data_IF_919390015714
#
_entry.id   IF_919390015714
#
_cell.length_a   1.000
_cell.length_b   1.000
_cell.length_c   1.000
_cell.angle_alpha   90.00
_cell.angle_beta   90.00
_cell.angle_gamma   90.00
#
_symmetry.space_group_name_H-M   'P 1'
#
loop_
_entity.id
_entity.type
_entity.pdbx_description
1 polymer ?
#
# COMPACT_ATOMS: atom_id res chain seq x y z
N UNK A 1 15.08 89.97 -3.70
CA UNK A 1 15.28 89.24 -1.93
C UNK A 1 13.98 88.93 -1.60
N UNK A 2 13.10 89.51 -0.86
CA UNK A 2 12.10 89.00 -0.89
C UNK A 2 11.11 88.05 -1.68
N UNK A 3 11.16 88.97 -3.09
CA UNK A 3 10.36 88.10 -4.35
C UNK A 3 10.96 87.07 -4.65
N UNK A 4 12.38 87.52 -5.37
CA UNK A 4 13.00 85.47 -5.32
C UNK A 4 12.54 84.46 -4.33
N UNK A 5 12.80 84.97 -3.27
CA UNK A 5 12.50 84.01 -1.42
C UNK A 5 11.52 83.65 -2.04
N UNK A 6 10.11 84.63 -2.33
CA UNK A 6 9.13 83.92 -2.34
C UNK A 6 8.43 83.02 -3.39
N UNK A 7 8.92 82.82 -4.85
CA UNK A 7 9.13 81.85 -6.16
C UNK A 7 9.78 81.16 -5.56
N UNK A 8 11.20 81.15 -4.84
CA UNK A 8 11.79 80.13 -4.71
C UNK A 8 11.49 78.87 -3.43
N UNK A 9 10.51 79.44 -2.71
CA UNK A 9 9.01 78.67 -1.94
C UNK A 9 7.83 77.95 -2.37
N UNK A 10 7.45 78.71 -3.88
CA UNK A 10 6.24 78.23 -4.60
C UNK A 10 7.26 77.06 -5.27
N UNK A 11 8.06 76.88 -5.84
CA UNK A 11 8.67 76.06 -6.66
C UNK A 11 9.32 74.63 -5.66
N UNK A 12 9.54 75.26 -4.40
CA UNK A 12 9.79 74.06 -3.29
C UNK A 12 8.84 73.43 -3.25
N UNK A 13 7.85 74.01 -2.57
CA UNK A 13 6.14 73.49 -2.29
C UNK A 13 5.99 72.49 -3.04
N UNK A 14 6.16 73.03 -4.38
CA UNK A 14 5.42 72.36 -5.54
C UNK A 14 5.73 71.03 -5.85
N UNK A 15 7.62 70.82 -5.87
CA UNK A 15 8.23 70.05 -5.73
C UNK A 15 7.69 68.94 -4.98
N UNK A 16 7.91 69.31 -3.56
CA UNK A 16 6.98 68.33 -2.49
C UNK A 16 5.91 67.76 -2.23
N UNK A 17 4.99 68.47 -3.24
CA UNK A 17 3.67 68.03 -3.32
C UNK A 17 4.00 67.27 -4.78
N UNK A 18 4.58 67.37 -5.58
CA UNK A 18 5.06 66.28 -6.48
C UNK A 18 5.25 65.02 -6.20
N UNK A 19 6.51 65.02 -5.02
CA UNK A 19 7.34 63.82 -4.59
C UNK A 19 6.50 63.46 -3.24
N UNK A 20 5.23 63.94 -2.91
CA UNK A 20 4.19 63.23 -2.07
C UNK A 20 3.28 62.65 -2.48
N UNK A 21 2.88 62.90 -4.31
CA UNK A 21 2.06 62.45 -4.89
C UNK A 21 2.55 61.53 -5.47
N UNK A 22 4.13 61.02 -6.22
CA UNK A 22 4.69 59.88 -6.42
C UNK A 22 4.66 59.06 -5.16
N UNK A 23 5.03 59.31 -3.72
CA UNK A 23 5.00 58.60 -3.03
C UNK A 23 3.86 57.68 -2.93
N UNK A 24 2.75 58.79 -2.61
CA UNK A 24 1.65 57.88 -2.29
C UNK A 24 1.08 56.69 -3.58
N UNK A 25 1.29 56.90 -4.47
CA UNK A 25 1.29 56.44 -5.35
C UNK A 25 2.00 55.35 -5.88
N UNK A 26 3.31 54.68 -5.36
CA UNK A 26 4.17 53.76 -5.46
C UNK A 26 3.43 53.34 -3.88
N UNK A 27 3.36 53.61 -2.26
CA UNK A 27 2.82 52.96 -1.80
C UNK A 27 1.39 52.31 -1.92
N UNK A 28 0.77 53.42 -2.55
CA UNK A 28 -0.90 52.21 -3.08
C UNK A 28 -0.48 50.96 -3.48
N UNK A 29 0.30 50.75 -4.96
CA UNK A 29 1.01 50.14 -5.67
C UNK A 29 1.06 48.74 -4.96
N UNK A 30 2.16 49.35 -3.30
CA UNK A 30 2.43 48.05 -2.56
C UNK A 30 2.00 47.28 -2.10
N UNK A 31 0.55 48.31 -2.07
CA UNK A 31 -0.34 47.53 -1.19
C UNK A 31 -1.16 46.76 -1.94
N UNK A 32 -1.59 47.05 -3.10
CA UNK A 32 -1.54 45.89 -4.26
C UNK A 32 -0.93 44.88 -4.77
N UNK A 33 0.44 44.90 -4.44
CA UNK A 33 1.32 43.62 -4.69
C UNK A 33 1.12 43.19 -3.34
N UNK A 34 1.12 43.75 -1.88
CA UNK A 34 0.71 42.87 -0.99
C UNK A 34 -0.08 42.19 -0.54
N UNK A 35 -1.67 42.45 -1.28
CA UNK A 35 -2.33 42.25 -1.49
C UNK A 35 -2.53 40.49 -2.27
N UNK A 36 -2.41 40.98 -3.42
CA UNK A 36 -2.66 40.18 -4.42
C UNK A 36 -0.80 38.88 -3.83
N UNK A 37 -0.03 39.14 -3.35
CA UNK A 37 0.88 37.84 -2.74
C UNK A 37 0.08 36.89 -1.73
N UNK A 38 -0.54 37.93 -0.59
CA UNK A 38 -1.54 37.38 0.22
C UNK A 38 -2.56 36.64 -0.16
N UNK A 39 -3.44 36.90 -1.29
CA UNK A 39 -3.95 35.67 -2.11
C UNK A 39 -3.50 34.94 -2.80
N UNK A 40 -2.24 35.00 -3.44
CA UNK A 40 -1.42 33.66 -3.87
C UNK A 40 -1.36 32.93 -2.76
N UNK A 41 -0.48 33.12 -1.56
CA UNK A 41 -0.29 32.32 -0.49
C UNK A 41 -1.53 31.66 -0.09
N UNK A 42 -2.30 32.06 0.59
CA UNK A 42 -3.48 31.45 0.54
C UNK A 42 -4.37 30.08 -0.48
N UNK A 43 -3.90 30.88 -1.69
CA UNK A 43 -4.25 30.00 -2.98
C UNK A 43 -3.12 28.80 -2.60
N UNK A 44 -1.85 28.90 -2.45
CA UNK A 44 -1.09 27.76 -2.33
C UNK A 44 -1.73 26.87 -1.19
N UNK A 45 -1.43 27.61 -0.02
CA UNK A 45 -1.81 26.73 1.23
C UNK A 45 -3.40 26.06 1.52
N UNK A 46 -4.10 25.91 0.44
CA UNK A 46 -5.54 25.84 -0.12
C UNK A 46 -4.49 24.25 -0.86
N UNK A 47 -3.90 24.54 -2.08
CA UNK A 47 -3.52 23.60 -2.80
C UNK A 47 -2.51 22.17 -2.28
N UNK A 48 -2.02 22.79 -1.12
CA UNK A 48 -1.05 22.38 -0.58
C UNK A 48 -1.71 21.31 1.05
N UNK A 49 -2.97 21.85 0.87
CA UNK A 49 -3.74 21.17 2.38
C UNK A 49 -4.64 20.35 1.47
N UNK A 50 -5.22 20.38 0.21
CA UNK A 50 -5.61 18.73 -0.60
C UNK A 50 -4.87 18.13 -0.90
N UNK A 51 -3.28 18.53 -1.13
CA UNK A 51 -2.24 17.70 -1.73
C UNK A 51 -1.97 16.28 -0.76
N UNK A 52 -2.11 17.22 0.26
CA UNK A 52 -1.73 16.07 1.92
C UNK A 52 -2.77 15.14 1.99
N UNK A 53 -4.21 16.21 2.20
CA UNK A 53 -5.30 14.87 2.16
C UNK A 53 -5.15 14.02 0.99
N UNK A 54 -4.97 14.37 -0.68
CA UNK A 54 -5.15 13.54 -1.29
C UNK A 54 -3.71 12.01 -0.66
N UNK A 55 -2.55 12.18 -0.60
CA UNK A 55 -1.61 11.85 -0.18
C UNK A 55 -1.52 10.67 0.85
N UNK A 56 -2.25 11.15 1.80
CA UNK A 56 -2.89 10.37 2.86
C UNK A 56 -3.73 9.21 2.84
N UNK A 57 -4.58 9.68 1.90
CA UNK A 57 -5.87 9.07 0.99
C UNK A 57 -5.52 8.11 0.01
N UNK A 58 -4.30 8.33 -0.48
CA UNK A 58 -3.67 7.22 -1.05
C UNK A 58 -2.50 6.38 -0.62
N UNK A 59 -1.80 6.80 0.66
CA UNK A 59 -0.91 6.01 1.45
C UNK A 59 -2.03 5.16 2.52
N UNK A 60 -3.63 5.32 2.53
CA UNK A 60 -4.16 4.59 3.26
C UNK A 60 -4.77 3.36 2.09
N UNK A 61 -4.87 3.89 1.21
CA UNK A 61 -4.91 2.52 0.48
C UNK A 61 -4.18 1.57 0.02
N UNK A 62 -2.98 2.48 -0.40
CA UNK A 62 -1.87 1.55 -0.77
C UNK A 62 -1.48 0.74 0.72
N UNK A 63 -1.81 1.07 1.75
CA UNK A 63 -1.60 0.35 3.07
C UNK A 63 -2.75 -1.15 2.86
N UNK A 64 -3.65 -0.62 2.56
CA UNK A 64 -5.26 -1.67 2.32
C UNK A 64 -4.74 -2.66 1.93
N UNK A 65 -3.96 -2.35 0.13
CA UNK A 65 -3.87 -3.23 -0.78
C UNK A 65 -2.31 -4.12 -0.54
N UNK A 66 -1.44 -3.28 0.66
CA UNK A 66 -0.21 -4.36 1.04
C UNK A 66 -0.80 -5.54 1.90
N UNK A 67 -1.77 -4.85 2.41
CA UNK A 67 -2.62 -6.22 3.60
C UNK A 67 -3.19 -7.30 2.75
N UNK A 68 -4.37 -6.99 1.75
CA UNK A 68 -5.32 -7.76 1.26
C UNK A 68 -4.26 -8.72 0.05
N UNK A 69 -3.04 -8.24 -0.24
CA UNK A 69 -1.81 -9.05 -0.95
C UNK A 69 -1.06 -10.23 0.10
N UNK A 70 -0.85 -9.63 1.30
CA UNK A 70 -0.78 -10.78 2.39
C UNK A 70 -1.71 -11.36 2.89
N UNK A 71 -2.87 -11.33 2.98
CA UNK A 71 -3.70 -12.20 3.40
C UNK A 71 -4.13 -13.27 2.12
N UNK A 72 -3.97 -12.69 0.64
CA UNK A 72 -4.08 -13.14 -0.18
C UNK A 72 -2.81 -14.39 -0.24
N UNK A 73 -1.66 -14.34 -0.02
CA UNK A 73 -0.42 -15.21 0.19
C UNK A 73 -0.87 -16.07 1.23
N UNK A 74 -1.40 -15.69 2.56
CA UNK A 74 -1.69 -16.53 4.04
C UNK A 74 -2.91 -17.32 3.28
N UNK A 75 -3.79 -17.02 2.51
CA UNK A 75 -4.54 -17.73 2.09
C UNK A 75 -4.27 -18.92 1.32
N UNK A 76 -3.02 -18.89 0.14
CA UNK A 76 -2.56 -20.00 -1.05
C UNK A 76 -1.64 -20.67 0.22
N UNK A 77 -1.15 -20.07 1.16
CA UNK A 77 -0.32 -21.03 1.94
C UNK A 77 -1.17 -22.02 2.53
N UNK A 78 -2.60 -21.65 3.37
CA UNK A 78 -3.54 -22.31 3.99
C UNK A 78 -4.10 -23.44 2.95
N UNK A 79 -4.16 -22.97 2.02
CA UNK A 79 -4.91 -23.88 0.33
C UNK A 79 -3.79 -25.15 0.18
N UNK A 80 -2.52 -24.32 0.42
CA UNK A 80 -1.58 -25.73 -0.24
C UNK A 80 -1.32 -26.62 1.09
N UNK A 81 -1.24 -25.99 2.03
CA UNK A 81 -1.24 -26.66 3.28
C UNK A 81 -2.10 -27.85 3.63
N UNK A 82 -3.66 -27.14 3.47
CA UNK A 82 -5.03 -28.09 3.36
C UNK A 82 -5.03 -29.26 2.32
N UNK A 83 -4.14 -29.09 1.04
CA UNK A 83 -3.90 -29.92 -0.39
C UNK A 83 -3.01 -30.87 0.06
N UNK A 84 -1.77 -30.26 0.96
CA UNK A 84 -1.08 -32.11 1.61
C UNK A 84 -1.58 -32.39 2.73
N UNK A 85 -2.55 -31.70 3.73
CA UNK A 85 -2.81 -32.71 4.67
C UNK A 85 -4.06 -33.69 4.07
N UNK A 86 -4.97 -32.98 3.00
CA UNK A 86 -5.60 -34.26 2.77
C UNK A 86 -4.89 -35.02 1.51
N UNK A 87 -3.65 -34.87 0.95
CA UNK A 87 -3.32 -36.15 0.36
C UNK A 87 -2.58 -36.78 1.15
N UNK A 88 -1.83 -36.60 2.61
CA UNK A 88 -1.14 -37.43 3.43
C UNK A 88 -2.23 -38.15 3.90
N UNK A 89 -3.74 -37.47 4.74
CA UNK A 89 -4.19 -38.60 4.86
C UNK A 89 -4.90 -39.43 3.97
N UNK A 90 -5.37 -39.22 2.73
CA UNK A 90 -5.22 -40.45 1.56
C UNK A 90 -4.10 -41.39 1.75
N UNK A 91 -2.88 -40.64 1.70
CA UNK A 91 -1.99 -41.65 1.25
C UNK A 91 -1.82 -42.74 2.68
N UNK A 92 -2.18 -42.27 3.76
CA UNK A 92 -2.45 -42.59 5.35
C UNK A 92 -3.42 -44.01 5.05
N UNK A 93 -4.55 -43.72 4.38
CA UNK A 93 -5.42 -44.59 3.98
C UNK A 93 -5.41 -45.39 3.40
N UNK A 94 -4.94 -45.62 2.41
CA UNK A 94 -4.38 -46.24 1.29
C UNK A 94 -3.19 -47.11 1.63
N UNK A 95 -2.08 -46.37 2.62
CA UNK A 95 -1.63 -47.73 3.19
C UNK A 95 -1.89 -48.10 4.15
N UNK A 96 -2.65 -47.81 5.20
CA UNK A 96 -3.43 -48.67 6.24
C UNK A 96 -4.63 -50.13 5.84
N UNK A 97 -4.93 -49.75 4.59
CA UNK A 97 -5.71 -50.43 3.89
C UNK A 97 -5.11 -52.16 3.09
N UNK A 98 -3.76 -51.53 2.73
CA UNK A 98 -3.10 -52.09 2.00
C UNK A 98 -2.62 -53.13 3.34
N UNK A 99 -2.09 -52.37 4.47
CA UNK A 99 -1.59 -53.10 5.44
C UNK A 99 -2.60 -54.51 5.91
N UNK A 100 -3.83 -54.08 5.90
CA UNK A 100 -5.04 -54.48 6.44
C UNK A 100 -5.11 -56.13 5.41
N UNK A 101 -5.07 -55.60 4.37
CA UNK A 101 -5.39 -56.47 2.88
C UNK A 101 -4.31 -57.78 2.95
N UNK A 102 -2.96 -57.35 3.41
CA UNK A 102 -1.74 -58.14 2.88
C UNK A 102 -1.84 -58.92 4.70
N UNK A 103 -2.52 -58.57 6.17
CA UNK A 103 -2.87 -59.33 6.91
C UNK A 103 -3.72 -60.33 6.57
N UNK A 104 -4.90 -60.16 5.97
CA UNK A 104 -5.81 -61.31 5.92
C UNK A 104 -5.06 -61.95 4.65
N UNK A 105 -4.33 -61.94 3.90
CA UNK A 105 -3.59 -62.58 3.41
C UNK A 105 -2.58 -63.89 3.74
N UNK A 106 -2.04 -63.12 4.81
CA UNK A 106 -1.12 -63.76 5.42
C UNK A 106 -1.81 -64.70 6.13
N UNK A 107 -3.06 -64.38 6.86
CA UNK A 107 -3.81 -65.32 8.11
C UNK A 107 -3.98 -66.63 6.83
N UNK A 108 -4.56 -65.90 5.91
CA UNK A 108 -5.07 -67.75 4.93
C UNK A 108 -3.87 -68.40 4.44
N UNK A 109 -2.62 -67.62 4.33
CA UNK A 109 -1.18 -68.51 3.88
C UNK A 109 -1.06 -69.30 5.10
N UNK A 110 -1.03 -68.85 6.30
CA UNK A 110 -0.90 -69.50 7.58
C UNK A 110 -1.93 -70.58 7.90
N UNK A 111 -3.40 -70.55 7.24
CA UNK A 111 -4.19 -71.29 7.79
C UNK A 111 -4.14 -72.68 6.01
N UNK A 112 -3.10 -72.67 5.32
CA UNK A 112 -2.52 -73.28 4.50
C UNK A 112 -2.82 -73.25 2.91
N UNK A 113 -4.11 -72.26 2.81
CA UNK A 113 -4.28 -71.53 1.38
C UNK A 113 -3.02 -71.54 0.39
N UNK A 114 -3.53 -71.95 -0.94
CA UNK A 114 -2.15 -71.12 -1.94
C UNK A 114 -2.32 -70.17 -2.23
N UNK A 115 -1.38 -69.29 -2.21
CA UNK A 115 -0.81 -68.01 -2.53
C UNK A 115 -0.92 -67.89 -3.99
N UNK A 116 -1.37 -66.91 -4.49
CA UNK A 116 -1.55 -65.95 -6.34
C UNK A 116 0.22 -64.87 -6.26
N UNK A 117 0.59 -64.86 -7.10
CA UNK A 117 1.48 -64.17 -7.94
C UNK A 117 1.27 -62.59 -7.34
N UNK A 118 -0.24 -62.30 -7.14
CA UNK A 118 -0.36 -60.89 -6.79
C UNK A 118 -0.66 -60.82 -5.20
N UNK A 119 -1.10 -61.87 -4.46
CA UNK A 119 -0.88 -61.98 -3.02
C UNK A 119 0.33 -62.02 -2.75
N UNK A 120 1.55 -62.34 -3.26
CA UNK A 120 3.11 -62.57 -3.14
C UNK A 120 3.58 -61.13 -2.79
N UNK A 121 2.99 -60.12 -3.88
CA UNK A 121 3.60 -58.84 -4.46
C UNK A 121 2.70 -57.69 -3.58
N UNK A 122 1.59 -58.32 -2.77
CA UNK A 122 0.86 -57.65 -1.88
C UNK A 122 1.81 -57.57 -0.34
N UNK A 123 2.17 -58.63 0.20
CA UNK A 123 2.69 -59.10 1.12
C UNK A 123 4.07 -58.43 1.08
N UNK A 124 5.33 -58.09 0.36
CA UNK A 124 6.45 -58.00 -0.42
C UNK A 124 6.40 -56.14 -0.32
N UNK A 125 5.07 -55.67 -0.59
CA UNK A 125 5.44 -54.37 -0.21
C UNK A 125 4.59 -53.65 0.97
N UNK A 126 3.82 -54.58 1.87
CA UNK A 126 3.68 -54.21 2.94
C UNK A 126 4.48 -54.98 3.72
N UNK A 127 5.56 -55.38 4.11
CA UNK A 127 6.88 -55.57 4.44
C UNK A 127 6.12 -57.40 5.77
N UNK A 128 5.92 -57.91 5.35
CA UNK A 128 4.89 -59.49 5.93
C UNK A 128 5.91 -60.42 5.30
N UNK A 129 6.96 -59.78 4.33
CA UNK A 129 7.66 -60.85 3.70
C UNK A 129 9.25 -59.93 3.73
#
# INVERSE_FOLDING_TARGET
>A
QLREAKAQAETYHHQVSEYAEQAQAAHDRMIGFYEQADKLRKEADAAQAKFIECKQAADEEHKKHIEQIKSVHEMDKDAAAFKNKKNSVKKKKIDESGKKEAKEIFERFKAGEKLSTEDLMALQKSGYL
#
